data_IF_774186204587
#
_entry.id   IF_774186204587
#
_cell.length_a   1.000
_cell.length_b   1.000
_cell.length_c   1.000
_cell.angle_alpha   90.00
_cell.angle_beta   90.00
_cell.angle_gamma   90.00
#
_symmetry.space_group_name_H-M   'P 1'
#
loop_
_entity.id
_entity.type
_entity.pdbx_description
1 polymer ?
#
# COMPACT_ATOMS: atom_id res chain seq x y z
N UNK A 1 10.44 -6.80 -1.43
CA UNK A 1 10.20 -5.58 -0.98
C UNK A 1 11.53 -5.14 -1.84
N UNK A 2 12.54 -5.51 -1.17
CA UNK A 2 14.19 -4.69 -1.97
C UNK A 2 14.02 -4.68 -3.02
N UNK A 3 13.43 -5.92 -4.17
CA UNK A 3 13.43 -5.58 -5.22
C UNK A 3 12.49 -4.74 -6.06
N UNK A 4 11.16 -4.60 -5.43
CA UNK A 4 10.42 -3.28 -5.75
C UNK A 4 10.43 -1.85 -5.91
N UNK A 5 11.29 -1.81 -4.64
CA UNK A 5 11.91 -0.27 -4.47
C UNK A 5 13.14 0.08 -5.15
N UNK A 6 13.88 -1.16 -5.89
CA UNK A 6 14.92 -1.22 -6.86
C UNK A 6 14.82 -0.58 -8.47
N UNK A 7 13.16 -0.51 -8.81
CA UNK A 7 12.74 -0.35 -9.98
C UNK A 7 13.31 -1.06 -10.81
N UNK A 8 12.30 -1.03 -12.80
CA UNK A 8 12.44 0.07 -12.92
C UNK A 8 11.00 0.91 -12.85
N UNK A 9 10.05 -0.45 -12.73
CA UNK A 9 8.70 0.42 -11.95
C UNK A 9 8.27 1.61 -11.32
N UNK A 10 7.34 2.24 -11.42
CA UNK A 10 6.53 2.82 -10.51
C UNK A 10 6.14 2.38 -9.57
N UNK A 11 6.60 3.02 -7.80
CA UNK A 11 6.62 2.85 -7.14
C UNK A 11 5.31 3.97 -6.50
N UNK A 12 4.00 3.78 -5.67
CA UNK A 12 3.44 4.63 -5.47
C UNK A 12 3.19 4.34 -3.88
N UNK A 13 3.54 5.66 -2.64
CA UNK A 13 3.31 5.50 -1.42
C UNK A 13 1.93 5.98 -1.06
N UNK A 14 1.30 5.46 -0.69
CA UNK A 14 -0.61 6.51 -0.42
C UNK A 14 0.23 6.95 0.75
N UNK A 15 -0.07 8.41 1.40
CA UNK A 15 0.29 8.95 2.91
C UNK A 15 0.01 8.07 3.34
N UNK A 16 -1.56 7.77 3.72
CA UNK A 16 -2.13 6.68 5.10
C UNK A 16 -1.61 5.41 5.23
N UNK A 17 -0.77 4.91 4.52
CA UNK A 17 0.39 3.90 5.11
C UNK A 17 1.54 4.41 5.05
N UNK A 18 1.79 5.41 4.65
CA UNK A 18 3.65 5.81 4.93
C UNK A 18 3.38 6.40 6.33
N UNK A 19 1.72 7.29 6.83
CA UNK A 19 1.54 7.05 8.45
C UNK A 19 1.22 6.17 9.16
N UNK A 20 0.36 5.63 8.64
CA UNK A 20 0.29 3.69 9.30
C UNK A 20 1.75 3.22 9.66
N UNK A 21 2.78 3.00 8.60
CA UNK A 21 4.23 2.58 8.75
C UNK A 21 4.51 3.45 10.11
N UNK A 22 4.85 4.43 10.17
CA UNK A 22 5.00 5.35 11.18
C UNK A 22 5.11 5.23 12.85
N UNK A 23 2.94 5.28 12.45
CA UNK A 23 2.71 4.47 13.59
C UNK A 23 3.02 3.44 14.28
N UNK A 24 2.86 3.11 13.61
CA UNK A 24 3.22 1.10 14.25
C UNK A 24 4.35 1.11 14.64
N UNK A 25 5.76 1.40 13.81
CA UNK A 25 7.20 1.28 13.97
C UNK A 25 7.79 2.13 15.32
N UNK A 26 6.83 2.91 15.28
CA UNK A 26 7.52 3.91 16.80
C UNK A 26 6.69 3.64 17.89
N UNK A 27 5.29 2.63 17.60
CA UNK A 27 4.72 2.12 18.85
C UNK A 27 5.50 1.01 19.81
N UNK A 28 5.49 1.62 21.33
CA UNK A 28 6.26 0.32 21.99
C UNK A 28 5.04 -0.18 22.57
N UNK A 29 3.84 -0.05 22.80
CA UNK A 29 2.96 -1.43 22.94
C UNK A 29 2.28 -2.37 21.82
N UNK A 30 3.51 -2.22 20.80
CA UNK A 30 2.76 -2.86 19.60
C UNK A 30 4.11 -3.66 19.25
N UNK A 31 5.30 -3.28 19.05
CA UNK A 31 6.98 -3.33 19.03
C UNK A 31 7.81 -3.95 20.03
N UNK A 32 8.27 -4.86 20.61
CA UNK A 32 8.96 -4.82 21.61
C UNK A 32 10.39 -3.83 21.65
N UNK A 33 10.71 -3.71 19.93
CA UNK A 33 12.20 -3.17 20.18
C UNK A 33 11.16 -1.99 18.83
N UNK A 34 10.77 -0.79 19.31
CA UNK A 34 10.32 0.12 18.29
C UNK A 34 11.24 1.18 17.93
N UNK A 35 11.38 1.69 16.60
CA UNK A 35 12.38 2.75 16.12
C UNK A 35 12.60 3.89 16.85
N UNK A 36 13.15 4.38 16.43
CA UNK A 36 12.68 6.07 17.26
C UNK A 36 12.35 6.61 16.16
N UNK A 37 11.60 8.06 16.63
CA UNK A 37 10.42 8.38 15.47
C UNK A 37 11.93 9.08 14.14
N UNK A 38 13.05 9.41 14.78
CA UNK A 38 14.01 10.05 13.63
C UNK A 38 14.37 8.81 13.03
N UNK A 39 14.93 7.72 13.38
CA UNK A 39 14.86 6.61 12.49
C UNK A 39 13.56 5.79 11.26
N UNK A 40 12.69 5.68 11.94
CA UNK A 40 11.66 5.66 11.12
C UNK A 40 11.13 6.73 9.99
N UNK A 41 11.16 8.07 10.30
CA UNK A 41 11.23 9.23 9.47
C UNK A 41 12.61 9.02 8.37
N UNK A 42 13.75 8.73 8.67
CA UNK A 42 15.14 8.47 7.74
C UNK A 42 14.02 7.12 6.56
N UNK A 43 13.67 6.21 6.92
CA UNK A 43 13.30 4.83 6.10
C UNK A 43 12.98 5.61 5.24
N UNK A 44 11.42 6.43 5.61
CA UNK A 44 10.57 6.88 4.44
C UNK A 44 11.11 8.13 3.94
N UNK A 45 12.01 8.70 4.66
CA UNK A 45 12.87 9.59 3.16
C UNK A 45 13.85 8.60 2.23
N UNK A 46 13.98 7.69 2.74
CA UNK A 46 15.38 7.20 1.93
C UNK A 46 14.46 6.49 0.41
N UNK A 47 12.85 6.08 0.82
CA UNK A 47 12.16 5.42 -0.19
C UNK A 47 11.81 6.93 -1.03
N UNK A 48 11.08 8.17 -0.49
CA UNK A 48 10.74 9.14 -1.13
C UNK A 48 11.97 9.71 -2.44
N UNK A 49 13.62 9.77 -1.80
CA UNK A 49 14.68 10.05 -2.65
C UNK A 49 14.91 9.63 -4.11
N UNK A 50 13.90 8.27 -4.27
CA UNK A 50 14.11 7.34 -5.08
C UNK A 50 13.40 8.14 -6.15
N UNK A 51 13.75 8.22 -7.83
CA UNK A 51 13.57 9.14 -8.94
C UNK A 51 12.01 7.87 -9.42
N UNK A 52 11.67 7.27 -9.31
CA UNK A 52 10.66 5.88 -9.40
C UNK A 52 9.12 6.21 -8.33
N UNK A 53 9.69 6.63 -7.65
CA UNK A 53 8.82 6.69 -5.98
C UNK A 53 7.97 7.93 -5.90
N UNK A 54 7.01 8.05 -6.11
CA UNK A 54 5.53 8.89 -5.96
C UNK A 54 4.81 8.55 -4.64
N UNK A 55 4.57 9.83 -4.10
CA UNK A 55 3.96 10.11 -2.48
C UNK A 55 2.67 10.58 -3.44
N UNK A 56 1.51 9.68 -2.66
CA UNK A 56 -0.13 10.04 -3.27
C UNK A 56 -0.71 10.30 -1.75
N UNK A 57 -1.55 11.58 -2.04
CA UNK A 57 -2.38 11.70 -1.52
C UNK A 57 -4.10 11.96 -1.56
N UNK A 58 -4.99 12.73 -0.94
CA UNK A 58 -6.29 12.80 -1.28
C UNK A 58 -6.03 13.66 -2.32
N UNK A 59 -7.24 13.83 -3.77
CA UNK A 59 -7.23 15.27 -4.53
C UNK A 59 -8.95 15.15 -4.45
N UNK A 60 -9.51 16.60 -5.38
CA UNK A 60 -10.67 16.72 -5.02
C UNK A 60 -11.63 15.78 -5.16
N UNK A 61 -12.61 15.66 -5.38
CA UNK A 61 -13.92 14.47 -5.81
C UNK A 61 -13.41 13.07 -4.60
N UNK A 62 -12.68 13.30 -3.91
CA UNK A 62 -11.82 11.76 -2.88
C UNK A 62 -13.29 11.32 -2.09
N UNK A 63 -13.82 12.56 -1.49
CA UNK A 63 -15.14 12.18 -0.64
C UNK A 63 -16.28 11.38 -1.17
N UNK A 64 -16.79 12.15 -1.94
CA UNK A 64 -17.70 11.31 -2.78
C UNK A 64 -17.32 9.27 -3.59
N UNK A 65 -16.03 9.30 -3.51
CA UNK A 65 -15.27 8.32 -4.32
C UNK A 65 -15.43 7.30 -2.69
N UNK A 66 -14.90 8.12 -1.62
CA UNK A 66 -14.34 7.51 -0.77
C UNK A 66 -16.28 7.05 -0.10
N UNK A 67 -17.26 7.43 -0.11
CA UNK A 67 -18.26 7.50 -0.05
C UNK A 67 -18.76 6.17 -1.37
N UNK A 68 -18.62 5.94 -2.12
CA UNK A 68 -18.92 4.77 -3.05
C UNK A 68 -18.11 3.33 -2.79
N UNK A 69 -17.13 3.53 -2.80
CA UNK A 69 -16.09 2.87 -1.88
C UNK A 69 -16.19 1.85 -0.95
N UNK A 70 -16.91 3.04 0.28
CA UNK A 70 -17.40 1.82 1.39
C UNK A 70 -18.65 1.92 1.31
N UNK A 71 -19.58 2.01 0.25
CA UNK A 71 -20.60 1.83 0.10
C UNK A 71 -21.42 2.20 1.24
N UNK A 72 -21.31 3.50 1.37
CA UNK A 72 -21.41 4.04 2.72
C UNK A 72 -21.87 3.15 4.29
N UNK A 73 -20.75 2.04 4.45
CA UNK A 73 -20.86 1.10 5.05
C UNK A 73 -19.33 0.73 6.31
N UNK A 74 -18.29 1.50 5.46
CA UNK A 74 -16.80 1.41 6.51
C UNK A 74 -17.58 1.78 8.18
N UNK A 75 -16.75 0.85 9.03
CA UNK A 75 -16.90 0.95 10.17
C UNK A 75 -15.54 0.44 10.98
N UNK A 76 -15.31 1.30 11.85
CA UNK A 76 -14.11 0.99 12.44
C UNK A 76 -12.85 0.80 12.14
N UNK A 77 -11.90 -0.81 11.64
CA UNK A 77 -11.05 -1.02 10.87
C UNK A 77 -11.23 -1.29 9.87
N UNK A 78 -12.87 -0.85 8.81
CA UNK A 78 -12.74 -1.10 7.27
C UNK A 78 -12.31 0.27 7.04
N UNK A 79 -12.23 1.34 7.86
CA UNK A 79 -12.13 2.93 7.25
C UNK A 79 -11.23 3.19 6.80
N UNK A 80 -9.76 2.44 7.36
CA UNK A 80 -8.69 2.54 6.70
C UNK A 80 -8.52 1.72 5.41
N UNK A 81 -8.72 0.88 5.50
CA UNK A 81 -8.57 -0.20 3.85
C UNK A 81 -9.75 0.55 3.07
N UNK A 82 -11.16 1.30 3.28
CA UNK A 82 -11.53 1.81 2.17
C UNK A 82 -10.72 3.12 1.51
N UNK A 83 -10.47 3.98 2.94
CA UNK A 83 -9.96 4.95 2.16
C UNK A 83 -8.21 4.88 1.35
N UNK A 84 -7.34 3.36 1.67
CA UNK A 84 -6.55 3.18 0.87
C UNK A 84 -7.28 2.65 -0.53
N UNK A 85 -7.89 1.81 -0.67
CA UNK A 85 -8.66 1.81 -2.17
C UNK A 85 -9.36 3.00 -2.76
N UNK A 86 -9.78 3.76 -1.86
CA UNK A 86 -10.13 4.81 -2.37
C UNK A 86 -9.37 5.76 -3.32
N UNK A 87 -8.18 5.76 -2.93
CA UNK A 87 -6.77 6.26 -3.17
C UNK A 87 -6.35 5.70 -4.26
N UNK A 88 -6.27 4.33 -4.32
CA UNK A 88 -5.75 3.59 -5.29
C UNK A 88 -6.43 3.82 -6.85
N UNK A 89 -8.13 3.74 -6.41
CA UNK A 89 -8.79 4.05 -7.19
C UNK A 89 -8.65 5.57 -8.10
N UNK A 90 -8.53 6.41 -7.17
CA UNK A 90 -8.62 8.10 -7.45
C UNK A 90 -7.50 8.06 -8.58
N UNK A 91 -6.05 7.32 -8.43
CA UNK A 91 -4.49 7.34 -9.20
C UNK A 91 -4.43 6.55 -9.42
N UNK A 92 -5.56 5.24 -10.50
CA UNK A 92 -5.29 4.50 -11.02
C UNK A 92 -5.05 2.96 -11.15
N UNK A 93 -4.30 3.23 -9.79
CA UNK A 93 -3.72 2.09 -9.31
C UNK A 93 -4.43 1.04 -8.70
N UNK A 94 -4.20 -0.33 -9.60
CA UNK A 94 -4.43 -1.30 -9.31
C UNK A 94 -4.26 -2.45 -8.26
N UNK A 95 -2.85 -2.63 -8.11
CA UNK A 95 -1.97 -3.06 -7.60
C UNK A 95 -1.56 -3.25 -6.15
N UNK A 96 -1.58 -3.71 -5.42
CA UNK A 96 -0.75 -3.87 -4.23
C UNK A 96 -0.38 -4.79 -3.48
N UNK A 97 1.32 -4.85 -3.01
CA UNK A 97 1.47 -5.76 -2.00
C UNK A 97 1.41 -5.68 -0.86
N UNK A 98 0.56 -6.61 -0.48
CA UNK A 98 0.17 -6.76 1.12
C UNK A 98 -0.11 -8.22 0.95
N UNK A 99 0.51 -8.79 2.88
CA UNK A 99 -0.29 -9.99 3.05
C UNK A 99 -1.76 -9.70 3.74
N UNK A 100 -2.56 -8.83 3.35
CA UNK A 100 -3.98 -8.48 4.05
C UNK A 100 -4.47 -9.17 3.19
N UNK A 101 -4.71 -10.07 2.98
CA UNK A 101 -6.40 -10.77 2.68
C UNK A 101 -7.62 -10.18 2.69
N UNK A 102 -7.72 -9.85 3.36
CA UNK A 102 -9.15 -8.35 3.20
C UNK A 102 -9.29 -8.08 2.81
N UNK A 103 -8.07 -7.14 1.69
CA UNK A 103 -8.23 -6.42 0.55
C UNK A 103 -8.91 -6.79 -1.01
N UNK A 104 -8.54 -8.26 -0.91
CA UNK A 104 -9.21 -8.59 -1.69
C UNK A 104 -10.82 -8.77 -1.83
N UNK A 105 -11.81 -8.35 -1.06
CA UNK A 105 -13.22 -8.08 -0.96
C UNK A 105 -12.98 -7.06 -2.41
N UNK A 106 -12.47 -5.84 -2.57
CA UNK A 106 -12.10 -4.91 -3.47
C UNK A 106 -11.81 -5.75 -4.84
N UNK A 107 -12.68 -6.26 -5.39
CA UNK A 107 -12.56 -6.91 -6.85
C UNK A 107 -11.98 -6.07 -7.91
N UNK A 108 -11.64 -5.07 -8.05
CA UNK A 108 -10.96 -4.30 -8.92
C UNK A 108 -9.42 -3.90 -8.70
N UNK A 109 -8.78 -4.38 -7.41
CA UNK A 109 -7.55 -4.20 -6.55
C UNK A 109 -7.18 -5.85 -6.67
N UNK A 110 -5.66 -5.58 -7.38
CA UNK A 110 -4.59 -6.78 -7.40
C UNK A 110 -3.91 -6.77 -6.36
N UNK A 111 -4.27 -7.87 -4.99
CA UNK A 111 -3.85 -8.04 -4.05
C UNK A 111 -2.23 -9.47 -4.22
N UNK A 112 -0.99 -8.59 -4.22
CA UNK A 112 0.12 -9.72 -4.49
C UNK A 112 0.64 -9.71 -3.76
N UNK A 113 0.80 -11.19 -2.65
CA UNK A 113 1.98 -11.18 -1.69
C UNK A 113 3.23 -10.84 -2.14
N UNK A 114 4.56 -10.48 -1.07
CA UNK A 114 5.63 -10.04 -2.03
C UNK A 114 6.01 -11.13 -1.34
N UNK A 115 5.57 -12.05 -0.51
CA UNK A 115 6.64 -13.39 0.15
C UNK A 115 6.53 -14.36 -0.27
N UNK A 116 5.10 -14.52 -1.08
CA UNK A 116 5.30 -16.02 -1.86
C UNK A 116 5.90 -15.81 -3.21
N UNK A 117 6.81 -16.87 -2.94
CA UNK A 117 7.62 -17.05 -4.58
C UNK A 117 6.88 -17.26 -5.40
N UNK A 118 7.03 -16.99 -6.30
CA UNK A 118 5.93 -16.94 -7.66
C UNK A 118 6.74 -17.99 -7.90
N UNK A 119 5.53 -19.32 -7.90
CA UNK A 119 5.88 -20.55 -8.63
C UNK A 119 5.74 -20.25 -10.10
N UNK A 120 7.08 -20.92 -10.93
CA UNK A 120 7.25 -20.27 -12.11
C UNK A 120 5.63 -20.73 -13.35
N UNK A 121 5.59 -19.91 -13.83
CA UNK A 121 4.85 -20.21 -14.91
C UNK A 121 5.61 -20.20 -16.54
N UNK A 122 6.18 -21.40 -16.29
CA UNK A 122 6.85 -22.08 -17.68
C UNK A 122 5.74 -22.59 -18.43
N UNK A 123 5.23 -21.95 -19.22
CA UNK A 123 4.24 -22.24 -20.61
C UNK A 123 4.94 -22.04 -21.71
N UNK A 124 6.00 -23.72 -21.58
CA UNK A 124 6.63 -23.93 -22.88
C UNK A 124 5.44 -24.34 -23.91
N UNK A 125 4.87 -23.11 -24.68
CA UNK A 125 4.00 -23.38 -26.03
C UNK A 125 4.98 -24.64 -27.23
N UNK A 126 4.05 -25.22 -27.34
CA UNK A 126 4.75 -26.68 -29.08
C UNK A 126 5.57 -25.65 -29.62
N UNK A 127 6.24 -26.80 -30.09
CA UNK A 127 6.78 -27.37 -31.87
C UNK A 127 6.66 -28.92 -31.28
#
# INVERSE_FOLDING_TARGET
>A
VQLLAAGPDLLYLFWPVVLGYLRIVTHSAILPKPLSPRDAASNVEALLKRGHVRALGEVDGFWDLFRTTSRDQARGNDVPDAHLVTLMRQHGVRRIYSRDAGLRRFADIEVVDPFTSATGGGRRSRA
#
